data_IF_053842874112
#
_entry.id   IF_053842874112
#
_cell.length_a   1.000
_cell.length_b   1.000
_cell.length_c   1.000
_cell.angle_alpha   90.00
_cell.angle_beta   90.00
_cell.angle_gamma   90.00
#
_symmetry.space_group_name_H-M   'P 1'
#
loop_
_entity.id
_entity.type
_entity.pdbx_description
1 polymer ?
#
# COMPACT_ATOMS: atom_id res chain seq x y z
N UNK A 1 6.42 3.10 -25.28
CA UNK A 1 6.35 1.94 -24.97
C UNK A 1 4.74 0.84 -25.20
N UNK A 2 4.52 -0.22 -25.22
CA UNK A 2 3.89 -1.11 -25.46
C UNK A 2 2.57 -1.32 -24.48
N UNK A 3 1.39 -1.71 -24.70
CA UNK A 3 0.37 -1.75 -23.52
C UNK A 3 0.61 -3.11 -22.69
N UNK A 4 1.49 -3.80 -23.06
CA UNK A 4 1.49 -5.16 -21.94
C UNK A 4 3.26 -4.83 -21.14
N UNK A 5 3.51 -3.62 -21.87
CA UNK A 5 4.53 -3.39 -20.75
C UNK A 5 4.59 -2.36 -19.68
N UNK A 6 2.72 -1.59 -20.11
CA UNK A 6 2.23 -0.33 -19.36
C UNK A 6 1.56 -1.39 -18.47
N UNK A 7 0.67 -2.26 -18.90
CA UNK A 7 0.16 -3.13 -18.03
C UNK A 7 1.17 -3.80 -16.72
N UNK A 8 1.86 -4.51 -17.21
CA UNK A 8 2.71 -4.57 -16.20
C UNK A 8 2.83 -3.81 -14.97
N UNK A 9 3.49 -2.42 -15.72
CA UNK A 9 4.01 -0.99 -14.72
C UNK A 9 3.07 -1.26 -13.47
N UNK A 10 1.79 -1.14 -13.84
CA UNK A 10 0.10 -0.78 -13.60
C UNK A 10 -0.05 -2.58 -12.34
N UNK A 11 -0.27 -3.50 -13.02
CA UNK A 11 0.21 -4.56 -12.09
C UNK A 11 0.96 -4.29 -10.89
N UNK A 12 2.09 -4.14 -10.80
CA UNK A 12 3.56 -4.23 -10.13
C UNK A 12 3.03 -2.97 -9.20
N UNK A 13 3.08 -1.94 -9.37
CA UNK A 13 2.38 -0.40 -8.98
C UNK A 13 1.52 -0.91 -7.54
N UNK A 14 0.31 -1.22 -8.36
CA UNK A 14 -1.19 -1.47 -7.89
C UNK A 14 -1.58 -2.24 -7.13
N UNK A 15 -1.02 -3.43 -7.69
CA UNK A 15 -1.36 -4.78 -6.66
C UNK A 15 -0.45 -5.27 -5.55
N UNK A 16 1.24 -4.48 -6.04
CA UNK A 16 2.42 -4.71 -5.47
C UNK A 16 3.27 -5.98 -5.88
N UNK A 17 4.27 -6.49 -5.36
CA UNK A 17 5.16 -7.38 -5.62
C UNK A 17 5.16 -8.57 -4.72
N UNK A 18 4.24 -8.41 -3.81
CA UNK A 18 4.48 -9.66 -2.89
C UNK A 18 3.53 -11.00 -3.27
N UNK A 19 3.71 -12.08 -2.60
CA UNK A 19 3.09 -13.42 -2.88
C UNK A 19 1.10 -12.62 -3.04
N UNK A 20 0.80 -12.02 -2.50
CA UNK A 20 -0.68 -12.31 -2.50
C UNK A 20 -0.81 -11.08 -3.55
N UNK A 21 -0.38 -9.79 -3.66
CA UNK A 21 -0.05 -9.16 -5.10
C UNK A 21 0.21 -9.56 -6.01
N UNK A 22 0.72 -10.72 -6.55
CA UNK A 22 0.89 -11.72 -7.23
C UNK A 22 0.32 -12.52 -7.72
N UNK A 23 -0.69 -12.98 -6.42
CA UNK A 23 -1.61 -13.64 -7.22
C UNK A 23 -2.97 -13.14 -7.38
N UNK A 24 -2.96 -11.57 -7.19
CA UNK A 24 -4.13 -11.06 -7.66
C UNK A 24 -4.46 -10.90 -9.04
N UNK A 25 -5.67 -11.05 -9.81
CA UNK A 25 -6.14 -10.95 -10.98
C UNK A 25 -7.14 -9.77 -11.25
N UNK A 26 -6.29 -9.09 -11.91
CA UNK A 26 -7.66 -8.00 -12.48
C UNK A 26 -8.34 -8.75 -14.03
N UNK A 27 -9.71 -8.47 -13.40
CA UNK A 27 -11.04 -9.39 -14.66
C UNK A 27 -11.14 -8.78 -15.42
N UNK A 28 -11.02 -7.09 -15.71
CA UNK A 28 -11.53 -6.39 -16.74
C UNK A 28 -10.18 -5.86 -17.32
N UNK A 29 -9.15 -5.77 -17.64
CA UNK A 29 -7.62 -5.17 -18.20
C UNK A 29 -8.32 -4.36 -19.26
N UNK A 30 -9.00 -4.48 -20.17
CA UNK A 30 -9.05 -4.48 -21.43
C UNK A 30 -10.01 -2.64 -21.06
N UNK A 31 -10.15 -3.05 -19.65
CA UNK A 31 -11.41 -1.67 -19.35
C UNK A 31 -10.14 -0.33 -19.15
N UNK A 32 -9.40 -0.47 -18.52
CA UNK A 32 -7.80 0.03 -18.12
C UNK A 32 -7.10 0.59 -19.61
N UNK A 33 -7.61 2.13 -19.44
CA UNK A 33 -6.55 3.21 -20.20
C UNK A 33 -5.16 3.56 -19.39
N UNK A 34 -4.08 3.42 -20.54
CA UNK A 34 -2.84 3.72 -19.92
C UNK A 34 -2.20 4.86 -20.95
N UNK A 35 -1.39 6.14 -20.12
CA UNK A 35 -0.74 7.29 -20.78
C UNK A 35 0.96 6.96 -20.49
N UNK A 36 1.76 7.01 -21.18
CA UNK A 36 2.71 8.17 -21.01
C UNK A 36 3.47 8.98 -21.12
N UNK A 37 3.43 10.01 -20.48
CA UNK A 37 4.04 11.34 -20.89
C UNK A 37 5.27 11.41 -21.26
N UNK A 38 5.72 11.63 -22.21
CA UNK A 38 7.35 11.58 -22.64
C UNK A 38 8.37 13.10 -22.47
N UNK A 39 7.61 14.12 -21.46
CA UNK A 39 8.09 15.21 -21.33
C UNK A 39 8.01 15.34 -19.84
N UNK A 40 7.36 14.81 -19.28
CA UNK A 40 7.64 14.60 -17.44
C UNK A 40 7.86 12.89 -17.38
N UNK A 41 8.12 12.43 -18.03
CA UNK A 41 8.47 11.24 -17.75
C UNK A 41 7.07 10.36 -16.62
N UNK A 42 6.03 10.75 -16.59
CA UNK A 42 4.79 10.21 -15.69
C UNK A 42 3.74 8.90 -16.41
N UNK A 43 3.94 8.24 -16.00
CA UNK A 43 3.08 7.30 -16.40
C UNK A 43 1.57 7.25 -15.83
N UNK A 44 0.46 7.41 -16.50
CA UNK A 44 -0.82 7.50 -15.67
C UNK A 44 -1.84 6.29 -15.96
N UNK A 45 -2.66 5.97 -15.44
CA UNK A 45 -3.61 5.41 -15.94
C UNK A 45 -5.14 5.45 -15.30
N UNK A 46 -6.23 5.42 -15.87
CA UNK A 46 -7.49 5.63 -15.79
C UNK A 46 -8.85 3.77 -15.99
N UNK A 47 -10.15 4.51 -15.65
CA UNK A 47 -10.64 3.18 -16.17
C UNK A 47 -11.98 4.05 -15.79
N UNK A 48 -13.00 3.56 -16.33
CA UNK A 48 -14.35 4.01 -16.81
C UNK A 48 -15.30 3.01 -15.62
N UNK A 49 -14.53 2.49 -15.89
CA UNK A 49 -15.62 1.35 -14.51
C UNK A 49 -14.70 1.03 -13.52
N UNK A 50 -15.51 0.58 -12.40
CA UNK A 50 -14.70 -0.01 -11.26
C UNK A 50 -13.54 -1.30 -11.46
N UNK A 51 -12.06 -0.99 -11.28
CA UNK A 51 -10.85 -2.47 -11.51
C UNK A 51 -11.51 -3.40 -10.59
N UNK A 52 -11.75 -4.33 -11.33
CA UNK A 52 -12.43 -5.49 -10.43
C UNK A 52 -10.96 -6.67 -10.56
N UNK A 53 -10.54 -7.00 -9.24
CA UNK A 53 -9.92 -8.15 -8.75
C UNK A 53 -10.20 -9.17 -8.12
N UNK A 54 -9.48 -10.47 -8.79
CA UNK A 54 -9.50 -11.68 -7.65
C UNK A 54 -8.39 -11.58 -6.87
N UNK A 55 -8.44 -11.59 -5.89
CA UNK A 55 -7.75 -12.20 -4.80
C UNK A 55 -7.70 -14.16 -4.19
N UNK A 56 -7.41 -14.98 -4.62
CA UNK A 56 -7.78 -16.16 -4.40
C UNK A 56 -7.14 -16.43 -3.39
N UNK A 57 -5.68 -16.04 -2.80
CA UNK A 57 -5.11 -16.42 -1.52
C UNK A 57 -6.18 -15.75 -0.09
N UNK A 58 -6.47 -14.41 -0.55
CA UNK A 58 -7.31 -13.90 0.48
C UNK A 58 -8.99 -13.77 0.27
N UNK A 59 -9.23 -14.82 -0.30
CA UNK A 59 -10.72 -15.02 -0.74
C UNK A 59 -11.87 -13.39 -1.01
N UNK A 60 -11.24 -13.10 -2.01
CA UNK A 60 -12.01 -11.84 -2.05
C UNK A 60 -11.67 -11.11 -3.90
N UNK A 61 -13.46 -10.60 -4.19
CA UNK A 61 -13.27 -10.27 -5.14
C UNK A 61 -13.05 -8.83 -4.58
N UNK A 62 -12.54 -7.68 -5.28
CA UNK A 62 -12.40 -6.32 -4.95
C UNK A 62 -12.99 -5.61 -6.54
N UNK A 63 -13.84 -4.81 -5.91
CA UNK A 63 -14.33 -3.62 -7.00
C UNK A 63 -13.51 -2.10 -6.74
N UNK A 64 -12.58 -1.72 -7.51
CA UNK A 64 -12.14 -0.42 -6.82
C UNK A 64 -12.44 0.39 -7.91
N UNK A 65 -12.97 1.80 -7.39
CA UNK A 65 -12.82 3.02 -8.58
C UNK A 65 -12.25 3.53 -8.24
N UNK A 66 -11.05 3.96 -9.28
CA UNK A 66 -9.91 4.40 -9.94
C UNK A 66 -10.40 6.04 -9.93
N UNK A 67 -9.72 6.80 -8.84
CA UNK A 67 -10.05 8.22 -8.89
C UNK A 67 -8.80 9.00 -9.62
N UNK A 68 -7.66 8.21 -8.95
CA UNK A 68 -6.24 8.83 -10.00
C UNK A 68 -4.77 8.09 -10.00
N UNK A 69 -4.28 7.69 -10.79
CA UNK A 69 -3.02 6.65 -10.52
C UNK A 69 -2.44 7.21 -11.60
N UNK A 70 -0.54 7.52 -10.81
CA UNK A 70 0.37 7.80 -11.61
C UNK A 70 1.70 7.48 -10.95
N UNK A 71 2.70 7.36 -11.55
CA UNK A 71 3.77 6.87 -11.43
C UNK A 71 4.71 7.62 -12.50
N UNK A 72 5.58 8.26 -11.41
CA UNK A 72 6.87 9.07 -11.94
C UNK A 72 8.24 8.87 -11.98
N UNK A 73 9.23 9.25 -13.05
CA UNK A 73 10.43 8.97 -13.23
C UNK A 73 11.23 9.42 -13.73
N UNK A 74 12.20 9.98 -13.25
CA UNK A 74 13.58 10.96 -13.26
C UNK A 74 14.12 10.99 -14.85
N UNK A 75 13.96 10.10 -15.73
CA UNK A 75 14.05 9.81 -17.60
C UNK A 75 13.37 8.35 -17.80
N UNK A 76 13.09 8.40 -19.07
CA UNK A 76 12.36 7.66 -19.99
C UNK A 76 12.58 5.95 -19.42
N UNK A 77 11.68 5.75 -19.01
CA UNK A 77 11.39 4.44 -18.32
C UNK A 77 10.33 4.13 -17.91
N UNK A 78 10.22 2.45 -17.61
CA UNK A 78 9.02 2.19 -17.10
C UNK A 78 9.26 0.65 -16.67
N UNK A 79 10.23 0.52 -15.62
CA UNK A 79 10.45 -0.09 -14.99
C UNK A 79 10.41 0.17 -13.74
N UNK A 80 9.35 -0.48 -12.78
CA UNK A 80 8.76 0.02 -11.70
C UNK A 80 9.71 0.23 -10.55
N UNK A 81 11.42 -0.27 -10.46
CA UNK A 81 12.53 -0.34 -9.62
C UNK A 81 12.92 1.26 -9.77
N UNK A 82 12.69 1.75 -10.99
CA UNK A 82 13.33 3.29 -11.18
C UNK A 82 12.01 3.99 -10.70
N UNK A 83 11.23 3.97 -10.17
CA UNK A 83 9.70 4.22 -10.10
C UNK A 83 10.41 5.53 -8.35
N UNK A 84 10.20 7.24 -8.70
CA UNK A 84 10.31 7.99 -7.90
C UNK A 84 9.60 8.29 -6.60
N UNK A 85 8.02 8.38 -7.68
CA UNK A 85 7.04 8.70 -6.89
C UNK A 85 5.95 7.81 -7.53
N UNK A 86 4.72 7.61 -6.89
CA UNK A 86 3.62 6.36 -6.95
C UNK A 86 2.64 7.18 -6.14
N UNK A 87 1.08 7.05 -6.69
CA UNK A 87 0.32 7.74 -6.24
C UNK A 87 -1.43 6.88 -7.02
N UNK A 88 -1.88 5.91 -6.43
CA UNK A 88 -3.06 5.44 -6.43
C UNK A 88 -4.08 6.41 -5.39
N UNK A 89 -5.62 6.60 -5.89
CA UNK A 89 -6.56 7.18 -4.92
C UNK A 89 -7.85 6.41 -5.67
N UNK A 90 -8.63 6.18 -4.82
CA UNK A 90 -9.96 5.77 -5.33
C UNK A 90 -10.50 5.27 -4.30
N UNK A 91 -11.69 4.40 -4.30
CA UNK A 91 -12.95 3.55 -3.48
C UNK A 91 -12.97 2.37 -3.46
N UNK A 92 -12.65 1.46 -2.80
CA UNK A 92 -13.03 0.39 -2.53
C UNK A 92 -14.03 -0.30 -1.73
N UNK A 93 -14.53 -1.71 -2.76
CA UNK A 93 -15.46 -2.56 -2.31
C UNK A 93 -15.02 -4.16 -2.17
N UNK A 94 -15.05 -4.53 -1.07
CA UNK A 94 -14.50 -6.14 -0.89
C UNK A 94 -16.25 -6.81 -0.97
N UNK A 95 -15.67 -7.97 -1.62
CA UNK A 95 -17.06 -9.30 -1.41
C UNK A 95 -16.19 -10.70 -1.29
N UNK A 96 -16.57 -10.89 -0.24
CA UNK A 96 -16.10 -12.11 0.13
C UNK A 96 -16.75 -13.73 -0.63
N UNK A 97 -15.48 -14.31 -1.63
CA UNK A 97 -15.88 -15.31 -2.33
C UNK A 97 -15.83 -16.41 -1.76
N UNK A 98 -15.09 -16.73 -0.46
CA UNK A 98 -14.84 -17.78 -0.02
C UNK A 98 -13.72 -17.60 1.56
N UNK A 99 -14.39 -18.35 2.18
CA UNK A 99 -13.32 -18.56 3.76
C UNK A 99 -12.87 -19.98 4.03
N UNK A 100 -11.70 -20.59 4.56
CA UNK A 100 -11.48 -21.46 5.24
C UNK A 100 -10.26 -20.80 6.10
N UNK A 101 -9.86 -21.85 6.16
CA UNK A 101 -8.46 -21.53 7.66
C UNK A 101 -7.50 -21.33 7.09
N UNK A 102 -7.16 -21.60 5.16
CA UNK A 102 -6.21 -21.36 4.83
C UNK A 102 -5.95 -19.98 4.68
N UNK A 103 -7.08 -19.54 4.19
CA UNK A 103 -7.10 -17.94 4.17
C UNK A 103 -7.49 -16.89 5.15
N UNK A 104 -8.00 -17.42 6.52
CA UNK A 104 -7.84 -16.98 7.49
C UNK A 104 -6.14 -16.96 7.40
N UNK A 105 -5.46 -17.83 7.94
CA UNK A 105 -4.08 -17.45 8.02
C UNK A 105 -3.32 -16.83 7.00
N UNK A 106 -3.73 -16.79 5.86
CA UNK A 106 -3.03 -15.93 5.29
C UNK A 106 -3.30 -14.45 5.36
N UNK A 107 -4.91 -13.96 5.49
CA UNK A 107 -5.53 -12.81 6.06
C UNK A 107 -4.60 -11.92 7.21
N UNK A 108 -4.28 -13.15 8.60
CA UNK A 108 -3.84 -12.85 9.67
C UNK A 108 -2.24 -12.78 9.38
N UNK A 109 -1.86 -13.32 8.26
CA UNK A 109 -0.32 -13.31 7.76
C UNK A 109 0.08 -11.85 6.94
N UNK A 110 -1.06 -11.25 5.95
CA UNK A 110 -1.40 -9.56 5.50
C UNK A 110 -1.58 -8.59 6.18
N UNK A 111 -2.47 -9.12 7.08
CA UNK A 111 -2.57 -8.24 8.82
C UNK A 111 -1.68 -7.77 9.57
N UNK A 112 -1.02 -8.96 9.62
CA UNK A 112 0.42 -9.01 10.81
C UNK A 112 1.19 -8.07 9.92
N UNK A 113 1.92 -6.54 10.59
CA UNK A 113 2.76 -5.77 10.46
C UNK A 113 2.07 -4.61 8.96
N UNK A 114 0.61 -4.81 8.74
CA UNK A 114 0.25 -3.81 7.95
C UNK A 114 -0.14 -2.42 8.75
N UNK A 115 -0.16 -1.01 7.65
CA UNK A 115 -0.88 0.14 7.78
C UNK A 115 -2.25 0.00 8.99
N UNK A 116 -2.82 -0.77 9.20
CA UNK A 116 -3.66 -1.18 10.13
C UNK A 116 -3.52 -1.73 11.54
N UNK A 117 -2.56 -2.41 11.48
CA UNK A 117 -1.76 -3.19 12.75
C UNK A 117 -0.75 -2.35 12.97
N UNK A 118 -0.35 -1.05 12.48
CA UNK A 118 0.69 -0.36 12.80
C UNK A 118 -0.35 0.84 13.88
N UNK A 119 -1.46 1.54 13.09
CA UNK A 119 -2.29 2.45 13.82
C UNK A 119 -2.90 2.01 14.67
N UNK A 120 -3.38 0.33 14.97
CA UNK A 120 -3.88 0.06 15.68
C UNK A 120 -3.15 0.06 17.16
N UNK A 121 -1.61 -0.40 17.09
CA UNK A 121 -0.69 -0.59 17.50
C UNK A 121 -0.07 0.66 18.83
N UNK A 122 -0.77 2.12 17.35
CA UNK A 122 -0.25 3.36 18.42
C UNK A 122 -1.63 3.26 19.09
N UNK A 123 -2.61 3.41 19.04
CA UNK A 123 -3.94 3.83 19.23
C UNK A 123 -3.97 3.09 20.82
N UNK A 124 -4.08 1.88 20.48
CA UNK A 124 -4.43 0.48 21.85
C UNK A 124 -2.64 0.74 22.66
N UNK A 125 -1.76 1.80 22.32
CA UNK A 125 -1.16 1.60 23.01
C UNK A 125 0.17 0.22 23.34
N UNK A 126 -0.60 -0.63 22.26
CA UNK A 126 0.45 -2.08 22.35
C UNK A 126 1.33 -2.19 21.16
N UNK A 127 2.46 -0.83 21.61
CA UNK A 127 3.75 -1.56 20.53
C UNK A 127 4.55 -2.79 21.41
N UNK A 128 4.83 -3.55 20.20
CA UNK A 128 5.71 -4.48 20.83
C UNK A 128 6.57 -4.70 20.31
N UNK A 129 8.18 -4.78 20.75
CA UNK A 129 9.43 -4.31 20.30
C UNK A 129 9.85 -5.15 19.58
N UNK A 130 9.28 -6.71 19.73
CA UNK A 130 9.43 -7.48 18.39
C UNK A 130 8.33 -7.50 17.53
N UNK A 131 7.23 -6.28 17.20
CA UNK A 131 6.31 -6.15 15.85
C UNK A 131 6.39 -5.22 15.35
N UNK A 132 6.84 -3.78 15.91
CA UNK A 132 7.36 -2.44 15.39
C UNK A 132 7.99 -1.50 16.13
N UNK A 133 9.67 -1.20 15.69
CA UNK A 133 10.40 -1.00 15.84
C UNK A 133 10.39 0.30 15.52
N UNK A 134 10.12 1.25 15.65
CA UNK A 134 10.54 3.00 15.64
C UNK A 134 12.17 3.47 15.80
N UNK A 135 12.30 4.08 14.69
CA UNK A 135 14.09 4.37 14.81
C UNK A 135 14.50 5.54 14.71
N UNK A 136 14.66 6.63 15.11
CA UNK A 136 15.23 7.92 14.98
C UNK A 136 16.87 8.07 14.45
N UNK A 137 17.06 7.93 13.11
CA UNK A 137 18.45 7.61 12.45
C UNK A 137 19.00 5.86 12.46
N UNK A 138 20.19 6.06 14.07
CA UNK A 138 20.09 4.31 14.30
C UNK A 138 19.52 3.93 15.30
N UNK A 139 19.42 4.86 16.20
CA UNK A 139 18.27 4.78 17.40
C UNK A 139 17.23 3.90 17.53
N UNK A 140 16.70 3.22 18.04
CA UNK A 140 15.42 2.92 18.64
C UNK A 140 14.93 3.73 19.57
N UNK A 141 13.74 4.33 19.49
CA UNK A 141 13.09 5.04 20.15
C UNK A 141 11.80 5.13 20.30
N UNK A 142 10.81 5.50 21.97
CA UNK A 142 9.99 5.01 21.97
C UNK A 142 8.61 5.47 20.98
N UNK A 143 7.57 5.09 20.73
CA UNK A 143 6.44 5.81 19.66
C UNK A 143 6.02 6.89 20.08
N UNK A 144 5.66 6.61 21.85
CA UNK A 144 4.37 7.38 22.45
C UNK A 144 5.34 8.71 22.10
N UNK A 145 6.42 9.27 22.08
CA UNK A 145 7.01 10.75 21.81
C UNK A 145 6.87 11.00 20.80
N UNK A 146 6.56 9.91 19.72
CA UNK A 146 6.61 10.45 18.12
C UNK A 146 5.08 10.54 17.59
N UNK A 147 3.77 10.51 18.28
CA UNK A 147 2.55 10.19 17.96
C UNK A 147 1.84 10.55 18.90
N UNK A 148 0.76 11.37 19.09
CA UNK A 148 -0.42 12.13 19.38
C UNK A 148 -1.50 11.53 18.81
N UNK A 149 -2.40 10.48 20.34
CA UNK A 149 -3.66 10.04 19.45
C UNK A 149 -4.63 10.86 20.06
N UNK A 150 -5.59 11.01 19.96
CA UNK A 150 -6.65 12.18 20.00
C UNK A 150 -8.03 11.52 19.45
N UNK A 151 -9.22 10.92 20.55
CA UNK A 151 -10.21 10.09 20.14
C UNK A 151 -11.33 11.48 20.10
N UNK A 152 -11.81 11.28 18.24
CA UNK A 152 -12.96 12.18 18.28
C UNK A 152 -14.03 11.14 17.85
N UNK A 153 -15.40 10.87 19.03
CA UNK A 153 -16.24 10.44 18.30
C UNK A 153 -15.80 8.62 18.43
N UNK A 154 -16.02 8.20 17.29
CA UNK A 154 -15.84 6.70 16.68
C UNK A 154 -14.62 6.83 15.75
N UNK A 155 -13.68 8.10 15.84
CA UNK A 155 -12.44 7.90 14.84
C UNK A 155 -11.29 8.14 16.21
N UNK A 156 -10.17 7.90 15.94
CA UNK A 156 -8.97 8.46 16.28
C UNK A 156 -7.94 9.01 15.21
N UNK A 157 -8.06 10.14 15.90
CA UNK A 157 -6.21 10.85 15.20
C UNK A 157 -5.67 10.92 15.36
N UNK A 158 -4.59 10.70 14.44
CA UNK A 158 -2.99 10.20 15.02
C UNK A 158 -2.31 11.48 14.21
N UNK A 159 -1.93 12.11 14.68
CA UNK A 159 -0.85 12.93 14.60
C UNK A 159 1.27 13.15 14.86
N UNK A 160 1.98 13.03 13.91
CA UNK A 160 3.14 12.57 13.96
C UNK A 160 3.93 13.94 14.38
N UNK A 161 4.23 14.24 15.79
CA UNK A 161 4.61 15.14 16.52
C UNK A 161 6.24 15.55 16.19
N UNK A 162 7.20 14.31 15.51
CA UNK A 162 8.27 14.95 15.29
C UNK A 162 8.74 15.85 14.14
N UNK A 163 9.48 16.73 14.04
CA UNK A 163 10.20 17.08 12.68
C UNK A 163 11.48 16.33 12.26
N UNK A 164 11.86 15.51 13.46
CA UNK A 164 12.63 14.53 12.18
C UNK A 164 12.46 13.48 11.48
N UNK A 165 13.36 12.85 10.73
CA UNK A 165 13.06 11.65 10.19
C UNK A 165 12.85 10.66 10.78
N UNK A 166 11.54 10.02 11.30
CA UNK A 166 11.85 8.36 11.83
C UNK A 166 11.57 7.11 10.89
N UNK A 167 12.57 6.08 10.92
CA UNK A 167 11.90 4.85 10.08
C UNK A 167 11.35 3.52 10.89
N UNK A 168 10.54 2.90 10.04
CA UNK A 168 9.78 2.20 10.94
C UNK A 168 10.43 0.73 9.72
N UNK A 169 10.63 -0.22 11.12
CA UNK A 169 11.15 -1.69 10.98
C UNK A 169 10.12 -2.61 11.37
N UNK A 170 9.83 -3.36 10.61
CA UNK A 170 8.76 -4.64 11.09
C UNK A 170 9.82 -5.91 11.32
N UNK A 171 9.91 -6.89 12.42
CA UNK A 171 10.61 -7.71 12.50
C UNK A 171 11.68 -7.87 12.39
N UNK A 172 12.19 -7.02 12.60
CA UNK A 172 14.22 -6.07 12.43
C UNK A 172 14.07 -6.51 11.18
N UNK A 173 13.69 -6.21 9.94
CA UNK A 173 13.35 -5.41 8.28
C UNK A 173 13.14 -3.99 8.04
N UNK A 174 14.36 -3.38 8.13
CA UNK A 174 13.39 -1.72 7.74
C UNK A 174 12.74 -1.39 6.69
N UNK A 175 11.15 -1.55 6.62
CA UNK A 175 10.36 -1.18 5.78
C UNK A 175 9.98 0.15 5.36
N UNK A 176 9.54 1.23 6.05
CA UNK A 176 8.88 2.69 5.74
C UNK A 176 9.74 3.98 6.17
N UNK A 177 9.89 4.97 5.79
CA UNK A 177 10.55 6.15 6.45
C UNK A 177 9.09 6.79 6.52
N UNK A 178 9.07 7.71 7.60
CA UNK A 178 7.83 8.47 7.88
C UNK A 178 8.73 10.17 7.70
N UNK A 179 7.70 10.79 7.21
CA UNK A 179 7.99 12.20 6.80
C UNK A 179 7.06 12.83 7.91
N UNK A 180 7.19 13.82 8.53
CA UNK A 180 6.40 14.61 9.19
C UNK A 180 6.15 16.17 7.86
#
# INVERSE_FOLDING_TARGET
FTRKQKLQLFREQFLGVTKYGKACKILNEDAIDFNYDLETFTFTASCSEPIKVENPLLGYIIDFDLQDFYVKFNFKTIKSINAIQSLFLGTVKYTETKIDEKIIKNRNDVYFGSAVDFFKGIIDNSWSEKKFILFEDKFSVNPNDYFKVLKKDDLYEVTVTSTNKVSLSIGGIKKTNFYA
#
